data_IF_030808089186
#
_entry.id   IF_030808089186
#
_cell.length_a   1.000
_cell.length_b   1.000
_cell.length_c   1.000
_cell.angle_alpha   90.00
_cell.angle_beta   90.00
_cell.angle_gamma   90.00
#
_symmetry.space_group_name_H-M   'P 1'
#
loop_
_entity.id
_entity.type
_entity.pdbx_description
1 polymer ?
#
# COMPACT_ATOMS: atom_id res chain seq x y z
N UNK A 1 28.67 9.54 14.92
CA UNK A 1 27.61 8.20 14.76
C UNK A 1 25.51 9.58 15.44
N UNK A 2 25.08 9.00 14.78
CA UNK A 2 23.96 9.66 14.43
C UNK A 2 23.18 8.42 15.50
N UNK A 3 22.05 8.52 16.99
CA UNK A 3 21.75 7.93 17.26
C UNK A 3 19.91 8.70 17.56
N UNK A 4 19.26 7.45 17.60
CA UNK A 4 17.53 8.40 17.40
C UNK A 4 17.00 6.93 18.70
N UNK A 5 16.99 7.37 19.79
CA UNK A 5 16.18 6.55 20.57
C UNK A 5 14.44 6.79 20.53
N UNK A 6 14.31 5.75 20.68
CA UNK A 6 12.87 5.61 20.71
C UNK A 6 11.73 5.10 21.31
N UNK A 7 10.86 5.92 22.24
CA UNK A 7 10.79 4.99 23.45
C UNK A 7 9.37 4.29 22.81
N UNK A 8 9.59 2.84 23.29
CA UNK A 8 8.34 1.74 23.05
C UNK A 8 7.44 1.73 24.49
N UNK A 9 6.41 1.53 23.76
CA UNK A 9 5.03 1.98 25.24
C UNK A 9 4.30 0.51 24.31
N UNK A 10 3.25 0.85 25.24
CA UNK A 10 1.99 0.24 25.16
C UNK A 10 2.07 -1.42 25.51
N UNK A 11 3.06 -1.56 26.59
CA UNK A 11 3.38 -3.17 27.09
C UNK A 11 4.36 -3.83 26.21
N UNK A 12 4.59 -3.22 25.17
CA UNK A 12 6.04 -3.74 23.73
C UNK A 12 6.78 -3.36 24.25
N UNK A 13 8.21 -4.68 24.16
CA UNK A 13 9.66 -4.71 23.58
C UNK A 13 9.89 -5.41 23.38
N UNK A 14 10.88 -4.25 22.60
CA UNK A 14 11.69 -4.39 21.30
C UNK A 14 13.00 -5.98 21.44
N UNK A 15 12.95 -6.57 20.63
CA UNK A 15 13.94 -8.25 20.60
C UNK A 15 14.37 -7.87 19.31
N UNK A 16 15.84 -6.97 19.23
CA UNK A 16 16.43 -7.02 17.73
C UNK A 16 17.20 -8.12 17.15
N UNK A 17 16.92 -8.37 16.02
CA UNK A 17 17.08 -9.72 15.24
C UNK A 17 18.03 -9.49 13.97
N UNK A 18 18.73 -10.45 13.62
CA UNK A 18 19.44 -10.21 11.91
C UNK A 18 20.42 -9.06 12.00
N UNK A 19 21.64 -9.29 13.24
CA UNK A 19 22.54 -8.73 13.29
C UNK A 19 22.58 -6.92 13.76
N UNK A 20 21.23 -6.55 14.09
CA UNK A 20 20.76 -5.23 14.10
C UNK A 20 19.55 -4.67 13.26
N UNK A 21 19.40 -5.37 11.63
CA UNK A 21 18.72 -4.90 11.08
C UNK A 21 17.05 -5.32 11.08
N UNK A 22 16.70 -6.07 11.96
CA UNK A 22 15.71 -6.80 12.09
C UNK A 22 15.13 -5.65 13.89
N UNK A 23 14.03 -5.97 13.91
CA UNK A 23 13.51 -5.62 15.56
C UNK A 23 12.10 -6.40 15.25
N UNK A 24 11.54 -7.28 16.64
CA UNK A 24 10.23 -7.67 16.97
C UNK A 24 9.69 -6.96 17.90
N UNK A 25 8.52 -6.65 18.31
CA UNK A 25 8.37 -5.59 18.73
C UNK A 25 7.14 -6.75 19.66
N UNK A 26 7.75 -7.32 21.11
CA UNK A 26 6.17 -8.84 21.43
C UNK A 26 6.03 -7.52 22.37
N UNK A 27 4.64 -8.17 22.83
CA UNK A 27 4.12 -7.91 24.02
C UNK A 27 4.63 -9.01 25.18
N UNK A 28 3.66 -8.50 26.55
CA UNK A 28 4.05 -9.55 28.02
C UNK A 28 4.41 -11.13 27.50
N UNK A 29 3.59 -11.67 26.57
CA UNK A 29 3.18 -13.11 26.26
C UNK A 29 4.32 -13.65 24.93
N UNK A 30 5.35 -12.48 24.53
CA UNK A 30 5.60 -13.05 23.84
C UNK A 30 5.39 -13.37 22.35
N UNK A 31 3.78 -12.63 22.14
CA UNK A 31 3.80 -12.60 21.04
C UNK A 31 3.79 -11.75 20.11
N UNK A 32 4.37 -11.29 19.14
CA UNK A 32 4.84 -10.33 18.03
C UNK A 32 3.87 -9.83 17.70
N UNK A 33 4.22 -8.52 18.01
CA UNK A 33 2.72 -7.44 17.54
C UNK A 33 3.03 -6.58 16.46
N UNK A 34 4.40 -6.47 16.59
CA UNK A 34 5.27 -6.08 15.10
C UNK A 34 6.65 -6.58 14.54
N UNK A 35 6.63 -6.54 13.39
CA UNK A 35 8.03 -7.31 12.83
C UNK A 35 8.59 -6.21 12.00
N UNK A 36 9.76 -5.58 11.92
CA UNK A 36 10.39 -5.20 11.07
C UNK A 36 11.86 -5.46 10.96
N UNK A 37 12.47 -5.60 9.82
CA UNK A 37 13.84 -6.15 9.08
C UNK A 37 14.06 -5.48 7.70
N UNK A 38 15.20 -5.35 7.57
CA UNK A 38 16.35 -4.65 6.66
C UNK A 38 16.34 -3.31 6.35
N UNK A 39 16.93 -2.66 7.77
CA UNK A 39 17.07 -1.55 8.23
C UNK A 39 18.06 -0.87 7.32
N UNK A 40 17.53 0.27 6.75
CA UNK A 40 18.76 0.97 5.33
C UNK A 40 18.60 2.76 6.15
N UNK A 41 19.61 3.21 5.71
CA UNK A 41 19.94 4.85 5.61
C UNK A 41 20.67 5.03 5.05
N UNK A 42 20.66 6.28 4.46
CA UNK A 42 20.73 6.79 3.65
C UNK A 42 21.39 8.54 3.46
N UNK A 43 22.23 9.06 3.31
CA UNK A 43 22.89 9.96 3.18
C UNK A 43 22.09 10.99 1.69
N UNK A 44 22.32 12.26 2.11
CA UNK A 44 21.26 13.08 0.55
C UNK A 44 21.90 13.11 -0.80
N UNK A 45 23.27 12.16 -1.08
CA UNK A 45 23.51 12.28 -2.17
C UNK A 45 23.12 10.74 -3.00
N UNK A 46 22.20 10.02 -1.49
CA UNK A 46 22.07 8.63 -1.75
C UNK A 46 22.84 7.53 -1.69
N UNK A 47 23.88 7.67 -1.21
CA UNK A 47 25.17 6.63 -0.64
C UNK A 47 24.95 5.70 0.78
N UNK A 48 24.17 4.58 0.69
CA UNK A 48 23.98 3.85 2.04
C UNK A 48 24.69 3.99 3.01
N UNK A 49 24.55 4.36 4.40
CA UNK A 49 24.82 4.23 5.54
C UNK A 49 24.73 2.81 6.48
N UNK A 50 25.90 2.70 7.06
CA UNK A 50 25.76 1.55 8.11
C UNK A 50 24.76 1.42 9.25
N UNK A 51 23.60 1.33 9.24
CA UNK A 51 22.65 1.16 10.33
C UNK A 51 22.31 0.05 11.23
N UNK A 52 21.70 0.25 12.59
CA UNK A 52 21.42 -1.02 13.18
C UNK A 52 20.25 -0.38 14.37
N UNK A 53 19.62 -1.34 14.78
CA UNK A 53 18.56 -1.23 15.51
C UNK A 53 19.67 -1.98 17.11
N UNK A 54 19.54 -1.46 18.04
CA UNK A 54 19.92 -1.90 19.16
C UNK A 54 19.09 -1.61 20.61
N UNK A 55 18.21 -2.53 21.39
CA UNK A 55 17.46 -2.55 22.18
C UNK A 55 18.11 -1.96 23.55
N UNK A 56 17.63 -0.64 24.14
CA UNK A 56 17.84 -0.56 25.03
C UNK A 56 16.74 -0.03 26.49
N UNK A 57 17.33 -1.25 27.28
CA UNK A 57 16.07 -1.19 28.17
C UNK A 57 14.45 -1.74 27.67
N UNK A 58 13.75 -0.80 27.99
CA UNK A 58 12.44 -1.06 26.62
C UNK A 58 12.56 0.11 26.00
N UNK A 59 13.59 0.45 25.68
CA UNK A 59 13.69 1.35 24.52
C UNK A 59 14.40 0.76 23.11
N UNK A 60 13.94 1.43 22.00
CA UNK A 60 15.19 0.65 21.42
C UNK A 60 15.55 2.09 20.31
N UNK A 61 17.11 1.80 20.35
CA UNK A 61 17.94 3.25 19.76
C UNK A 61 18.45 2.53 18.14
N UNK A 62 18.24 3.50 17.27
CA UNK A 62 18.70 3.28 15.68
C UNK A 62 20.16 4.08 15.97
N UNK A 63 21.10 3.48 15.15
CA UNK A 63 22.33 3.98 15.50
C UNK A 63 22.81 3.77 13.85
N UNK A 64 22.98 5.05 13.52
CA UNK A 64 23.98 5.13 12.16
C UNK A 64 24.73 5.43 11.64
N UNK A 65 25.66 5.26 11.38
CA UNK A 65 27.38 5.55 10.90
C UNK A 65 27.30 6.97 9.98
N UNK A 66 26.87 7.92 10.73
CA UNK A 66 27.17 9.12 9.73
C UNK A 66 28.52 9.90 9.48
N UNK A 67 29.55 9.54 9.34
CA UNK A 67 30.94 9.38 9.05
C UNK A 67 31.28 10.15 7.69
N UNK A 68 31.47 11.56 7.36
CA UNK A 68 31.24 11.97 5.59
C UNK A 68 30.07 12.18 4.90
N UNK A 69 29.03 12.04 5.43
CA UNK A 69 27.84 12.33 5.07
C UNK A 69 26.76 13.46 4.86
N UNK A 70 26.38 13.17 3.37
CA UNK A 70 25.99 14.84 3.27
C UNK A 70 24.46 15.02 3.73
N UNK A 71 24.16 15.72 4.68
CA UNK A 71 22.62 15.37 5.16
C UNK A 71 22.00 16.50 4.08
N UNK A 72 20.66 16.04 4.58
CA UNK A 72 19.41 14.99 5.61
C UNK A 72 20.06 13.50 5.26
N UNK A 73 20.04 13.20 6.14
CA UNK A 73 19.75 11.66 6.52
C UNK A 73 18.45 10.79 6.56
N UNK A 74 18.70 10.07 5.74
CA UNK A 74 17.59 9.27 5.72
C UNK A 74 17.23 8.03 6.38
N UNK A 75 16.51 7.49 6.94
CA UNK A 75 16.33 6.36 7.74
C UNK A 75 15.06 5.80 7.21
N UNK A 76 15.20 4.69 6.79
CA UNK A 76 13.62 3.56 6.41
C UNK A 76 13.56 2.60 7.21
N UNK A 77 12.44 2.82 8.08
CA UNK A 77 11.68 1.87 8.36
C UNK A 77 10.65 1.22 7.39
N UNK A 78 10.50 0.74 6.62
CA UNK A 78 10.14 -0.49 5.69
C UNK A 78 9.19 -1.26 7.13
N UNK A 79 8.34 -0.77 7.73
CA UNK A 79 7.34 -1.22 8.78
C UNK A 79 6.16 -1.40 7.47
N UNK A 80 5.72 -2.75 7.35
CA UNK A 80 4.36 -2.85 7.12
C UNK A 80 3.61 -2.37 7.73
N UNK A 81 2.92 -1.38 7.00
CA UNK A 81 1.80 -0.48 7.13
C UNK A 81 0.63 -0.46 7.27
N UNK A 82 0.41 -1.50 6.75
CA UNK A 82 -1.23 -2.71 6.45
C UNK A 82 -1.16 -3.30 5.09
N UNK A 83 -2.17 -4.16 5.33
CA UNK A 83 -2.69 -5.15 4.54
C UNK A 83 -4.30 -4.93 4.35
N UNK A 84 -4.14 -4.32 2.67
CA UNK A 84 -5.37 -3.55 2.33
C UNK A 84 -6.22 -5.10 1.67
N UNK A 85 -7.68 -5.15 1.62
CA UNK A 85 -8.26 -6.29 0.80
C UNK A 85 -9.31 -4.93 0.26
N UNK A 86 -9.63 -5.62 -0.87
CA UNK A 86 -11.29 -5.62 -1.36
C UNK A 86 -12.25 -5.52 0.04
N UNK A 87 -13.17 -4.67 -0.14
CA UNK A 87 -14.79 -4.90 0.34
C UNK A 87 -15.39 -6.16 0.02
N UNK A 88 -15.43 -6.36 -1.71
CA UNK A 88 -15.79 -7.86 -2.21
C UNK A 88 -14.88 -8.52 -2.03
N UNK A 89 -15.84 -9.84 -1.44
CA UNK A 89 -14.13 -10.91 -1.98
C UNK A 89 -14.51 -12.11 -2.63
N UNK A 90 -14.67 -11.45 -4.31
CA UNK A 90 -14.90 -12.30 -5.32
C UNK A 90 -13.95 -13.06 -5.35
N UNK A 91 -13.52 -14.69 -5.60
CA UNK A 91 -13.13 -15.47 -5.61
C UNK A 91 -12.48 -15.13 -6.98
N UNK A 92 -11.52 -14.45 -7.56
CA UNK A 92 -10.91 -14.35 -8.69
C UNK A 92 -10.86 -13.22 -9.69
N UNK A 93 -10.98 -12.01 -9.07
CA UNK A 93 -10.71 -10.93 -9.33
C UNK A 93 -10.02 -10.27 -9.57
N UNK A 94 -8.92 -10.65 -8.87
CA UNK A 94 -7.32 -10.04 -9.40
C UNK A 94 -7.30 -9.09 -8.83
N UNK A 95 -7.32 -8.90 -7.47
CA UNK A 95 -7.55 -8.19 -6.99
C UNK A 95 -5.68 -7.59 -6.39
N UNK A 96 -5.02 -6.38 -6.50
CA UNK A 96 -3.72 -6.44 -7.02
C UNK A 96 -2.76 -6.71 -7.98
N UNK A 97 -3.80 -6.53 -9.42
CA UNK A 97 -3.29 -7.15 -10.45
C UNK A 97 -2.34 -6.02 -11.08
N UNK A 98 -2.96 -4.86 -10.72
CA UNK A 98 -2.25 -3.50 -10.85
C UNK A 98 -1.95 -2.20 -9.46
N UNK A 99 -1.09 -1.69 -9.27
CA UNK A 99 -1.43 -1.30 -8.20
C UNK A 99 -0.54 0.54 -8.29
N UNK A 100 -0.96 1.74 -7.94
CA UNK A 100 -0.03 3.17 -7.94
C UNK A 100 -0.56 3.42 -6.71
N UNK A 101 0.44 4.52 -6.15
CA UNK A 101 0.51 5.16 -4.81
C UNK A 101 1.09 6.69 -4.98
N UNK A 102 0.09 7.88 -4.25
CA UNK A 102 0.71 8.75 -4.36
C UNK A 102 0.52 10.06 -3.00
N UNK A 103 1.25 9.98 -2.27
CA UNK A 103 1.46 10.16 -0.61
C UNK A 103 0.35 9.18 -0.21
N UNK A 104 -0.68 10.15 0.36
CA UNK A 104 -1.73 9.11 1.67
C UNK A 104 -2.55 8.15 0.84
N UNK A 105 -2.71 8.23 -1.03
CA UNK A 105 -3.51 7.50 -1.78
C UNK A 105 -2.86 6.62 -2.40
N UNK A 106 -3.27 5.09 -1.99
CA UNK A 106 -3.38 3.88 -2.95
C UNK A 106 -4.13 3.40 -4.01
N UNK A 107 -4.03 3.46 -5.21
CA UNK A 107 -5.35 2.74 -6.21
C UNK A 107 -5.01 1.21 -6.64
N UNK A 108 -5.76 0.16 -6.30
CA UNK A 108 -6.00 -0.99 -6.64
C UNK A 108 -6.75 -1.38 -7.74
N UNK A 109 -6.23 -2.00 -8.71
CA UNK A 109 -6.78 -2.76 -9.91
C UNK A 109 -7.25 -4.15 -9.37
N UNK A 110 -8.59 -4.64 -10.01
CA UNK A 110 -9.38 -5.58 -10.12
C UNK A 110 -9.35 -5.92 -11.45
N UNK A 111 -8.65 -6.52 -12.31
CA UNK A 111 -9.35 -6.20 -14.05
C UNK A 111 -10.43 -7.34 -13.98
N UNK A 112 -10.56 -8.89 -12.90
CA UNK A 112 -11.02 -9.71 -13.31
C UNK A 112 -12.70 -9.51 -12.15
N UNK A 113 -12.45 -8.48 -12.04
CA UNK A 113 -13.64 -8.26 -11.31
C UNK A 113 -15.37 -8.69 -12.16
N UNK A 114 -16.26 -9.45 -11.69
CA UNK A 114 -17.21 -9.81 -12.31
C UNK A 114 -18.70 -9.19 -12.13
N UNK A 115 -19.01 -8.20 -11.14
CA UNK A 115 -20.22 -7.35 -11.22
C UNK A 115 -20.36 -6.79 -12.64
N UNK A 116 -21.83 -6.42 -12.09
CA UNK A 116 -22.02 -5.30 -13.69
C UNK A 116 -22.66 -4.67 -12.75
N UNK A 117 -22.82 -4.20 -11.79
CA UNK A 117 -22.67 -2.54 -11.10
C UNK A 117 -21.82 -1.25 -11.81
N UNK A 118 -22.52 -0.36 -12.06
CA UNK A 118 -21.68 0.69 -12.63
C UNK A 118 -21.56 2.29 -11.51
N UNK A 119 -20.33 2.82 -11.90
CA UNK A 119 -20.20 3.88 -11.39
C UNK A 119 -19.24 3.80 -10.23
N UNK A 120 -19.45 5.10 -9.48
CA UNK A 120 -18.65 5.35 -7.81
C UNK A 120 -19.48 4.95 -7.05
N UNK A 121 -18.73 4.08 -6.18
CA UNK A 121 -19.33 3.39 -4.67
C UNK A 121 -21.00 2.26 -5.06
N UNK A 122 -20.80 1.98 -6.09
CA UNK A 122 -21.85 0.90 -6.17
C UNK A 122 -21.43 -0.45 -5.38
N UNK A 123 -22.55 -1.25 -4.94
CA UNK A 123 -22.28 -1.95 -4.19
C UNK A 123 -21.84 -3.38 -5.08
N UNK A 124 -21.11 -4.16 -5.49
CA UNK A 124 -20.87 -4.84 -6.06
C UNK A 124 -21.61 -6.33 -5.48
N UNK A 125 -21.85 -6.67 -6.95
CA UNK A 125 -23.01 -7.89 -7.00
C UNK A 125 -22.32 -9.35 -7.41
N UNK A 126 -21.84 -9.93 -6.98
CA UNK A 126 -21.19 -11.02 -7.05
C UNK A 126 -21.85 -12.39 -7.82
N UNK A 127 -22.64 -11.80 -9.05
CA UNK A 127 -23.87 -12.41 -10.23
C UNK A 127 -22.97 -12.89 -11.16
N UNK A 128 -22.11 -12.64 -11.76
CA UNK A 128 -20.76 -13.01 -12.80
C UNK A 128 -21.79 -12.85 -13.81
N UNK A 129 -22.45 -11.51 -14.00
CA UNK A 129 -23.17 -11.22 -14.93
C UNK A 129 -22.20 -10.22 -16.21
N UNK A 130 -21.31 -9.81 -15.66
CA UNK A 130 -19.69 -8.98 -16.50
C UNK A 130 -18.78 -9.44 -15.98
N UNK A 131 -18.38 -11.07 -16.49
CA UNK A 131 -17.26 -11.88 -16.59
C UNK A 131 -16.36 -10.58 -16.88
N UNK A 132 -15.21 -10.51 -15.81
CA UNK A 132 -13.72 -9.78 -16.34
C UNK A 132 -14.54 -8.09 -17.06
N UNK A 133 -15.08 -7.60 -16.71
CA UNK A 133 -15.63 -6.52 -16.47
C UNK A 133 -14.90 -5.24 -15.69
N UNK A 134 -14.30 -5.63 -14.80
CA UNK A 134 -13.14 -5.13 -13.88
C UNK A 134 -13.56 -3.72 -13.12
N UNK A 135 -12.96 -3.36 -11.97
CA UNK A 135 -12.82 -2.55 -10.81
C UNK A 135 -11.37 -2.27 -10.82
N UNK A 136 -11.50 -0.60 -9.65
CA UNK A 136 -10.46 -0.15 -9.44
C UNK A 136 -11.36 0.10 -8.08
N UNK A 137 -10.10 0.26 -6.98
CA UNK A 137 -10.48 0.79 -5.02
C UNK A 137 -9.28 1.46 -5.09
N UNK A 138 -9.85 2.51 -4.01
CA UNK A 138 -9.34 3.37 -3.54
C UNK A 138 -9.19 4.06 -2.48
N UNK A 139 -8.30 3.29 -1.70
CA UNK A 139 -7.15 3.91 -0.25
C UNK A 139 -6.54 4.57 -0.15
N UNK A 140 -7.48 5.61 1.24
CA UNK A 140 -6.73 6.41 1.93
C UNK A 140 -6.43 6.43 3.27
N UNK A 141 -5.46 6.63 3.65
CA UNK A 141 -4.61 7.14 4.88
C UNK A 141 -5.10 8.69 5.68
N UNK A 142 -5.64 7.95 6.63
CA UNK A 142 -6.03 8.80 7.87
C UNK A 142 -5.17 8.72 8.98
N UNK A 143 -4.30 9.24 9.63
CA UNK A 143 -3.01 9.63 10.13
C UNK A 143 -2.51 7.97 10.08
N UNK A 144 -2.21 6.75 11.06
CA UNK A 144 -1.70 5.69 11.17
C UNK A 144 -2.48 4.36 10.37
N UNK A 145 -3.83 4.65 9.92
CA UNK A 145 -4.64 3.86 9.27
C UNK A 145 -5.02 3.69 7.86
N UNK A 146 -5.78 2.95 6.95
CA UNK A 146 -5.98 2.90 5.66
C UNK A 146 -7.42 2.26 5.73
N UNK A 147 -8.18 3.15 5.05
CA UNK A 147 -9.44 2.77 4.45
C UNK A 147 -9.78 2.72 3.44
N UNK A 148 -10.73 1.83 2.47
CA UNK A 148 -11.35 2.16 1.63
C UNK A 148 -12.25 3.10 1.28
N UNK A 149 -11.57 4.49 0.52
CA UNK A 149 -12.48 5.41 0.35
C UNK A 149 -13.74 5.28 -1.16
N UNK A 150 -12.77 4.52 -2.03
CA UNK A 150 -13.71 4.39 -3.16
C UNK A 150 -13.54 3.18 -3.98
N UNK A 151 -14.79 2.26 -4.44
CA UNK A 151 -14.65 1.39 -5.35
C UNK A 151 -15.40 2.61 -6.57
N UNK A 152 -14.65 1.99 -7.62
CA UNK A 152 -14.45 2.47 -9.12
C UNK A 152 -14.97 1.73 -10.36
N UNK A 153 -15.81 1.24 -10.82
CA UNK A 153 -16.48 1.12 -11.85
C UNK A 153 -16.66 1.98 -13.30
N UNK A 154 -16.84 1.44 -14.59
CA UNK A 154 -16.55 2.37 -15.79
C UNK A 154 -18.52 2.18 -15.41
N UNK A 155 -18.79 3.40 -16.08
CA UNK A 155 -20.24 3.66 -16.65
C UNK A 155 -20.94 2.56 -17.86
N UNK A 156 -20.10 1.64 -18.53
CA UNK A 156 -20.12 0.79 -19.28
C UNK A 156 -19.48 -0.49 -18.66
N UNK A 157 -20.26 -1.56 -18.09
CA UNK A 157 -19.48 -2.70 -17.42
C UNK A 157 -20.20 -4.26 -18.72
N UNK A 158 -18.99 -4.10 -20.04
CA UNK A 158 -18.74 -4.55 -21.09
C UNK A 158 -17.98 -6.00 -20.14
N UNK A 159 -18.32 -7.49 -20.59
CA UNK A 159 -17.75 -8.39 -20.10
C UNK A 159 -16.59 -8.74 -21.07
N UNK A 160 -15.32 -8.74 -19.96
CA UNK A 160 -14.39 -8.61 -20.70
C UNK A 160 -13.12 -7.18 -21.11
N UNK A 161 -13.85 -6.22 -20.92
CA UNK A 161 -13.21 -4.72 -20.73
C UNK A 161 -12.68 -4.46 -20.06
N UNK A 162 -12.40 -5.20 -19.17
CA UNK A 162 -11.06 -5.56 -17.82
C UNK A 162 -10.40 -4.00 -17.59
N UNK A 163 -11.79 -3.30 -17.23
CA UNK A 163 -10.90 -2.00 -16.04
C UNK A 163 -10.29 -2.65 -14.59
N UNK A 164 -9.47 -1.68 -14.84
CA UNK A 164 -8.42 -1.55 -14.04
C UNK A 164 -7.28 -2.61 -13.97
N UNK A 165 -7.21 -2.82 -15.20
CA UNK A 165 -5.92 -3.60 -16.10
C UNK A 165 -4.39 -2.98 -15.74
N UNK A 166 -4.49 -1.46 -15.79
CA UNK A 166 -3.51 -0.55 -15.54
C UNK A 166 -4.16 0.54 -14.64
N UNK A 167 -3.51 0.91 -13.58
CA UNK A 167 -3.78 2.42 -12.89
C UNK A 167 -2.96 3.29 -12.56
N UNK A 168 -2.93 4.65 -12.50
CA UNK A 168 -1.97 5.55 -12.16
C UNK A 168 -2.78 6.34 -11.08
N UNK A 169 -1.92 6.74 -10.48
CA UNK A 169 -1.98 8.01 -9.40
C UNK A 169 -0.93 9.32 -9.71
N UNK A 170 -1.75 10.70 -9.49
CA UNK A 170 -1.51 11.25 -8.94
C UNK A 170 -1.88 12.87 -8.43
N UNK A 171 -1.57 13.56 -6.89
CA UNK A 171 -2.31 14.16 -5.82
C UNK A 171 -3.49 13.36 -6.75
N UNK A 172 -4.64 14.25 -6.78
CA UNK A 172 -6.14 14.02 -6.16
C UNK A 172 -6.70 12.88 -7.97
N UNK A 173 -5.52 13.02 -8.74
CA UNK A 173 -5.73 12.57 -9.92
C UNK A 173 -5.93 10.77 -9.84
N UNK A 174 -7.09 10.10 -10.41
CA UNK A 174 -6.80 8.60 -10.40
C UNK A 174 -6.87 8.43 -12.82
N UNK A 175 -6.34 7.60 -12.47
CA UNK A 175 -6.22 7.25 -14.21
C UNK A 175 -6.49 5.94 -13.75
N UNK A 176 -7.61 4.90 -14.68
CA UNK A 176 -7.70 3.54 -14.90
C UNK A 176 -7.34 3.09 -15.83
N UNK A 177 -6.94 2.03 -16.75
CA UNK A 177 -7.62 1.76 -17.91
C UNK A 177 -8.88 0.85 -18.16
N UNK A 178 -9.18 0.50 -19.08
CA UNK A 178 -9.71 -0.70 -19.49
C UNK A 178 -9.15 -1.05 -21.37
N UNK A 179 -8.17 -1.43 -21.19
CA UNK A 179 -7.50 -2.10 -22.64
C UNK A 179 -8.62 -2.43 -23.62
N UNK A 180 -9.52 -3.77 -23.16
CA UNK A 180 -10.32 -4.09 -23.78
C UNK A 180 -11.91 -4.07 -24.39
N UNK A 181 -11.90 -2.24 -23.70
CA UNK A 181 -13.38 -1.87 -24.04
C UNK A 181 -13.04 -1.52 -25.59
N UNK A 182 -14.38 -2.11 -26.23
CA UNK A 182 -14.94 -1.95 -26.94
C UNK A 182 -16.18 -1.43 -27.90
N UNK A 183 -16.71 -0.72 -26.96
CA UNK A 183 -17.56 0.28 -27.65
C UNK A 183 -17.59 1.59 -28.87
N UNK A 184 -18.61 1.86 -28.86
CA UNK A 184 -18.21 2.37 -30.47
C UNK A 184 -18.33 4.16 -30.07
N UNK A 185 -18.49 4.47 -28.63
CA UNK A 185 -18.55 5.65 -27.82
C UNK A 185 -17.03 6.52 -28.29
N UNK A 186 -17.15 7.80 -28.25
CA UNK A 186 -15.87 8.61 -28.48
C UNK A 186 -15.68 9.83 -27.77
N UNK A 187 -15.04 10.08 -27.11
CA UNK A 187 -14.94 11.55 -26.81
C UNK A 187 -14.51 11.41 -25.06
N UNK A 188 -14.93 12.28 -24.10
CA UNK A 188 -14.73 12.30 -22.64
C UNK A 188 -16.52 12.13 -22.41
N UNK A 189 -16.24 12.13 -21.08
CA UNK A 189 -17.46 11.66 -20.63
C UNK A 189 -18.97 11.34 -20.97
N UNK A 190 -18.17 10.48 -22.71
CA UNK A 190 -19.37 9.61 -23.23
C UNK A 190 -19.84 8.45 -22.39
N UNK A 191 -20.93 8.31 -22.38
CA UNK A 191 -21.90 7.14 -22.08
C UNK A 191 -22.21 6.10 -22.69
N UNK A 192 -21.94 4.31 -23.26
CA UNK A 192 -22.31 3.86 -23.75
C UNK A 192 -23.70 3.45 -23.86
#
# INVERSE_FOLDING_TARGET
MLHLDLAVRGGLRPVVSGEGLGVNFVSENDAAALTYGGLKAWDATGRLLTARFEARGTGLTVSVDDRGATYPITIDPIAQQAYLKAFNTGAGDSFGGSVAVSGDTVVVGAPNEDSNTTGVNSVPDDDGSADFSGAAYVFVRSGGSWSQQAYLKPSNTGAGDAFGNSVSVSGDTVVVGAPSEDSKTTGVDSVP
#
